data_IF_100253498113
#
_entry.id   IF_100253498113
#
_cell.length_a   1.000
_cell.length_b   1.000
_cell.length_c   1.000
_cell.angle_alpha   90.00
_cell.angle_beta   90.00
_cell.angle_gamma   90.00
#
_symmetry.space_group_name_H-M   'P 1'
#
loop_
_entity.id
_entity.type
_entity.pdbx_description
1 polymer ?
#
# COMPACT_ATOMS: atom_id res chain seq x y z
N UNK A 1 24.42 26.08 -13.26
CA UNK A 1 23.25 26.14 -13.53
C UNK A 1 22.73 27.80 -12.47
N UNK A 2 22.42 28.37 -13.00
CA UNK A 2 21.61 29.63 -12.35
C UNK A 2 21.01 28.96 -11.13
N UNK A 3 20.48 29.30 -9.78
CA UNK A 3 19.18 28.63 -9.36
C UNK A 3 17.93 29.60 -9.84
N UNK A 4 17.02 28.62 -9.58
CA UNK A 4 15.77 29.81 -10.20
C UNK A 4 15.35 30.65 -8.96
N UNK A 5 15.40 30.56 -7.75
CA UNK A 5 15.41 31.34 -6.74
C UNK A 5 16.52 31.48 -5.66
N UNK A 6 16.32 32.68 -4.68
CA UNK A 6 17.03 33.23 -4.35
C UNK A 6 17.60 31.94 -2.46
N UNK A 7 18.85 31.46 -2.60
CA UNK A 7 18.91 30.85 -1.28
C UNK A 7 18.58 31.11 0.31
N UNK A 8 19.01 32.67 0.18
CA UNK A 8 18.68 33.24 1.61
C UNK A 8 17.05 33.24 1.94
N UNK A 9 16.26 33.19 1.06
CA UNK A 9 14.63 33.37 0.93
C UNK A 9 14.34 31.68 1.46
N UNK A 10 14.89 30.68 1.08
CA UNK A 10 15.07 29.31 1.19
C UNK A 10 15.58 29.16 2.98
N UNK A 11 16.77 29.56 2.70
CA UNK A 11 17.03 29.37 4.96
C UNK A 11 16.92 29.91 5.56
N UNK A 12 15.65 31.19 5.39
CA UNK A 12 14.92 31.70 6.05
C UNK A 12 13.75 30.63 6.55
N UNK A 13 13.02 30.34 5.25
CA UNK A 13 11.68 29.53 5.27
C UNK A 13 12.18 28.53 6.08
N UNK A 14 13.62 27.94 5.84
CA UNK A 14 13.55 26.49 6.80
C UNK A 14 14.18 26.87 7.94
N UNK A 15 14.76 27.68 8.45
CA UNK A 15 14.97 28.33 10.13
C UNK A 15 13.49 28.19 10.92
N UNK A 16 12.38 29.10 9.98
CA UNK A 16 11.60 29.52 10.69
C UNK A 16 10.44 27.84 11.12
N UNK A 17 11.00 27.44 9.98
CA UNK A 17 10.04 25.48 9.88
C UNK A 17 10.94 24.83 10.89
N UNK A 18 11.97 25.18 11.42
CA UNK A 18 12.98 23.99 12.23
C UNK A 18 13.70 23.22 11.77
N UNK A 19 13.83 23.31 10.34
CA UNK A 19 14.10 22.22 9.46
C UNK A 19 15.80 22.16 9.02
N UNK A 20 16.73 21.61 9.74
CA UNK A 20 18.18 21.55 9.30
C UNK A 20 18.43 21.00 8.29
N UNK A 21 17.41 20.34 7.94
CA UNK A 21 18.20 19.75 6.30
C UNK A 21 16.83 19.74 5.36
N UNK A 22 17.13 20.01 4.04
CA UNK A 22 15.65 20.02 3.48
C UNK A 22 15.45 18.38 2.72
N UNK A 23 16.62 17.83 2.70
CA UNK A 23 16.38 16.11 2.43
C UNK A 23 15.61 15.48 3.42
N UNK A 24 15.51 15.79 4.61
CA UNK A 24 14.79 15.24 6.02
C UNK A 24 13.61 15.60 6.33
N UNK A 25 13.15 16.87 5.17
CA UNK A 25 11.73 17.18 5.37
C UNK A 25 10.77 16.19 4.77
N UNK A 26 9.75 16.25 5.70
CA UNK A 26 8.59 15.31 5.75
C UNK A 26 7.97 15.85 4.40
N UNK A 27 7.13 15.26 3.52
CA UNK A 27 6.45 15.27 2.63
C UNK A 27 5.46 17.00 2.92
N UNK A 28 5.08 16.60 4.33
CA UNK A 28 4.12 17.89 4.55
C UNK A 28 4.52 19.45 4.95
N UNK A 29 6.09 18.98 4.82
CA UNK A 29 7.17 20.10 5.48
C UNK A 29 7.23 20.44 3.96
N UNK A 30 7.46 19.31 3.27
CA UNK A 30 7.98 19.67 1.26
C UNK A 30 7.04 20.74 1.04
N UNK A 31 5.46 20.47 0.92
CA UNK A 31 4.77 21.09 0.66
C UNK A 31 4.50 22.59 1.39
N UNK A 32 4.74 22.39 2.39
CA UNK A 32 4.45 23.80 3.36
C UNK A 32 5.77 24.73 2.78
N UNK A 33 6.94 24.36 2.48
CA UNK A 33 8.11 24.72 1.70
C UNK A 33 7.85 25.75 0.66
N UNK A 34 7.20 24.93 -0.31
CA UNK A 34 7.02 25.26 -1.62
C UNK A 34 5.70 26.34 -1.74
N UNK A 35 4.53 26.08 -0.44
CA UNK A 35 3.72 27.45 -0.46
C UNK A 35 4.03 28.47 -0.19
N UNK A 36 5.24 28.49 0.89
CA UNK A 36 6.44 30.10 1.32
C UNK A 36 7.06 30.70 0.24
N UNK A 37 7.73 29.94 -0.32
CA UNK A 37 8.17 29.52 -1.66
C UNK A 37 7.54 30.73 -2.82
N UNK A 38 6.41 30.07 -3.30
CA UNK A 38 5.35 30.85 -3.96
C UNK A 38 4.87 31.75 -3.61
N UNK A 39 4.72 32.33 -2.25
CA UNK A 39 3.68 33.08 -1.67
C UNK A 39 4.90 34.33 -1.35
N UNK A 40 6.49 33.93 -1.60
CA UNK A 40 7.29 35.39 -1.68
C UNK A 40 7.76 35.51 -2.70
N UNK A 41 8.08 34.51 -3.97
CA UNK A 41 8.88 35.08 -5.38
C UNK A 41 7.25 35.51 -5.99
N UNK A 42 5.74 34.83 -6.08
CA UNK A 42 5.25 35.10 -6.99
C UNK A 42 5.37 33.84 -8.24
N UNK A 43 6.50 32.79 -8.11
CA UNK A 43 6.71 32.14 -9.01
C UNK A 43 5.67 30.56 -8.30
N UNK A 44 5.08 30.18 -9.93
CA UNK A 44 4.42 28.93 -9.43
C UNK A 44 5.15 27.55 -9.55
N UNK A 45 5.03 27.01 -8.34
CA UNK A 45 5.82 25.72 -8.30
C UNK A 45 4.95 24.29 -8.63
N UNK A 46 5.57 23.54 -9.61
CA UNK A 46 4.77 21.85 -9.80
C UNK A 46 4.56 21.01 -8.22
N UNK A 47 3.77 21.14 -7.71
CA UNK A 47 3.73 20.02 -6.45
C UNK A 47 3.51 18.47 -7.04
N UNK A 48 4.40 18.07 -6.96
CA UNK A 48 4.85 16.87 -6.87
C UNK A 48 5.30 15.75 -5.61
N UNK A 49 5.27 16.54 -4.70
CA UNK A 49 5.69 15.60 -3.08
C UNK A 49 4.56 14.51 -2.41
N UNK A 50 3.10 15.15 -3.24
CA UNK A 50 2.09 14.22 -3.01
C UNK A 50 1.05 13.34 -3.54
N UNK A 51 1.12 12.63 -3.72
CA UNK A 51 0.79 11.36 -4.81
C UNK A 51 -0.44 11.68 -4.88
N UNK A 52 -1.47 12.54 -5.10
CA UNK A 52 -2.66 13.10 -5.56
C UNK A 52 -3.50 12.58 -6.88
N UNK A 53 -3.94 11.68 -7.41
CA UNK A 53 -4.58 11.69 -8.45
C UNK A 53 -4.85 12.98 -9.41
N UNK A 54 -5.44 13.91 -9.02
CA UNK A 54 -5.81 14.78 -9.78
C UNK A 54 -6.28 15.08 -10.40
N UNK A 55 -7.47 13.81 -10.39
CA UNK A 55 -8.69 13.37 -11.57
C UNK A 55 -10.10 13.87 -10.12
N UNK A 56 -11.07 14.13 -10.74
CA UNK A 56 -12.25 14.08 -9.82
C UNK A 56 -12.42 12.54 -9.70
N UNK A 57 -13.31 12.33 -8.78
CA UNK A 57 -13.86 11.00 -8.36
C UNK A 57 -14.98 10.51 -9.53
N UNK A 58 -15.24 9.37 -10.05
CA UNK A 58 -16.48 9.26 -11.06
C UNK A 58 -17.62 9.37 -10.56
N UNK A 59 -18.63 10.13 -11.12
CA UNK A 59 -19.77 10.22 -10.65
C UNK A 59 -20.60 9.29 -9.88
N UNK A 60 -20.57 8.45 -10.62
CA UNK A 60 -21.43 7.03 -10.24
C UNK A 60 -21.53 6.30 -8.89
N UNK A 61 -19.90 6.84 -8.40
CA UNK A 61 -19.42 6.47 -6.70
C UNK A 61 -19.94 7.86 -5.81
N UNK A 62 -19.80 8.98 -6.31
CA UNK A 62 -20.21 10.22 -5.72
C UNK A 62 -22.28 9.95 -5.41
N UNK A 63 -22.15 9.98 -6.33
CA UNK A 63 -24.06 9.86 -6.62
C UNK A 63 -24.66 8.38 -6.11
N UNK A 64 -23.78 6.86 -5.52
CA UNK A 64 -24.12 6.14 -4.90
C UNK A 64 -23.52 6.28 -3.08
N UNK A 65 -23.11 7.14 -2.92
CA UNK A 65 -22.93 7.52 -1.54
C UNK A 65 -23.79 8.90 -1.15
N UNK A 66 -23.90 9.47 -1.72
CA UNK A 66 -25.51 10.46 -1.35
C UNK A 66 -26.47 9.75 -1.48
N UNK A 67 -26.73 8.42 -1.94
CA UNK A 67 -28.01 7.69 -1.91
C UNK A 67 -28.48 6.91 -0.69
N UNK A 68 -26.70 6.34 -0.51
CA UNK A 68 -27.08 5.83 1.03
C UNK A 68 -26.87 6.37 2.54
N UNK A 69 -26.51 7.76 2.39
CA UNK A 69 -26.38 8.68 3.46
C UNK A 69 -28.05 9.01 3.44
N UNK A 70 -28.62 9.52 2.08
CA UNK A 70 -29.91 9.69 2.63
C UNK A 70 -30.92 8.51 2.78
N UNK A 71 -30.62 7.34 2.50
CA UNK A 71 -31.54 6.35 3.28
C UNK A 71 -31.04 5.97 4.25
N UNK A 72 -30.03 6.68 5.31
CA UNK A 72 -29.95 6.80 6.74
C UNK A 72 -28.75 5.84 6.97
N UNK A 73 -27.67 5.31 6.26
CA UNK A 73 -26.80 3.85 5.98
C UNK A 73 -25.83 4.86 7.47
N UNK A 74 -25.85 6.12 8.05
CA UNK A 74 -25.02 6.57 8.78
C UNK A 74 -25.38 6.19 10.25
N UNK A 75 -27.00 5.95 10.30
CA UNK A 75 -27.43 6.06 11.75
C UNK A 75 -27.02 4.53 12.18
N UNK A 76 -26.32 3.21 11.66
CA UNK A 76 -26.21 1.97 11.44
C UNK A 76 -24.95 1.61 11.30
N UNK A 77 -24.95 1.16 12.62
CA UNK A 77 -23.48 -0.34 12.52
C UNK A 77 -23.66 -1.07 11.46
N UNK A 78 -22.26 -1.14 10.37
CA UNK A 78 -22.35 -2.09 10.06
C UNK A 78 -21.41 -3.44 10.52
N UNK A 79 -21.97 -4.79 10.00
CA UNK A 79 -20.95 -5.98 10.49
C UNK A 79 -19.53 -5.57 10.38
N UNK A 80 -19.07 -5.71 12.39
CA UNK A 80 -17.78 -5.90 11.96
C UNK A 80 -16.26 -6.09 11.17
N UNK A 81 -16.98 -7.12 9.99
CA UNK A 81 -15.88 -7.81 8.93
C UNK A 81 -16.24 -7.19 8.07
N UNK A 82 -17.30 -6.32 7.69
CA UNK A 82 -17.89 -5.27 6.61
C UNK A 82 -19.27 -5.82 6.10
N UNK A 83 -20.03 -4.70 5.01
CA UNK A 83 -20.91 -5.31 4.80
C UNK A 83 -20.99 -6.35 3.50
N UNK A 84 -21.83 -6.99 2.95
CA UNK A 84 -21.63 -8.50 2.58
C UNK A 84 -21.38 -7.77 0.73
N UNK A 85 -22.29 -6.98 0.61
CA UNK A 85 -22.21 -5.87 -0.90
C UNK A 85 -20.84 -5.18 -1.20
N UNK A 86 -20.12 -4.86 -0.30
CA UNK A 86 -19.08 -4.55 -0.44
C UNK A 86 -17.73 -5.53 -0.79
N UNK A 87 -17.70 -6.58 0.15
CA UNK A 87 -17.39 -7.80 0.22
C UNK A 87 -17.25 -8.38 -1.19
N UNK A 88 -18.37 -8.88 -1.55
CA UNK A 88 -19.10 -9.11 -2.57
C UNK A 88 -18.36 -8.76 -4.13
N UNK A 89 -18.51 -6.80 -4.20
CA UNK A 89 -17.74 -6.54 -5.13
C UNK A 89 -16.37 -6.23 -4.80
N UNK A 90 -15.82 -6.68 -4.14
CA UNK A 90 -13.65 -6.78 -3.78
C UNK A 90 -13.30 -8.06 -4.24
N UNK A 91 -14.22 -8.98 -4.57
CA UNK A 91 -13.65 -10.00 -4.53
C UNK A 91 -13.82 -10.25 -6.18
N UNK A 92 -15.30 -9.44 -6.69
CA UNK A 92 -15.62 -9.44 -8.12
C UNK A 92 -14.41 -8.48 -8.73
N UNK A 93 -13.87 -7.30 -7.90
CA UNK A 93 -12.91 -6.67 -8.28
C UNK A 93 -11.69 -7.30 -8.64
N UNK A 94 -11.38 -8.02 -7.55
CA UNK A 94 -10.06 -8.88 -7.80
C UNK A 94 -10.23 -10.08 -8.34
N UNK A 95 -10.87 -10.49 -9.07
CA UNK A 95 -11.10 -11.56 -9.90
C UNK A 95 -11.13 -11.33 -11.01
N UNK A 96 -11.69 -9.72 -11.27
CA UNK A 96 -11.98 -8.72 -13.01
C UNK A 96 -10.71 -8.25 -13.64
N UNK A 97 -9.75 -7.71 -12.44
CA UNK A 97 -8.12 -7.53 -12.30
C UNK A 97 -6.94 -7.81 -12.48
N UNK A 98 -7.13 -9.04 -11.21
CA UNK A 98 -5.64 -9.27 -11.37
C UNK A 98 -5.98 -10.89 -11.60
N UNK A 99 -7.02 -11.82 -11.78
CA UNK A 99 -7.67 -12.88 -12.16
C UNK A 99 -7.42 -13.75 -10.98
N UNK A 100 -7.77 -13.47 -9.58
CA UNK A 100 -7.27 -14.37 -8.52
C UNK A 100 -9.07 -14.72 -8.47
N UNK A 101 -9.36 -15.77 -8.14
CA UNK A 101 -10.22 -16.64 -6.76
C UNK A 101 -10.35 -16.01 -5.48
N UNK A 102 -10.96 -15.61 -5.00
CA UNK A 102 -10.94 -15.18 -3.78
C UNK A 102 -12.58 -14.83 -2.88
N UNK A 103 -12.74 -15.99 -1.89
CA UNK A 103 -14.46 -15.36 -1.32
C UNK A 103 -14.34 -14.38 -0.53
N UNK A 104 -15.22 -14.18 -0.85
CA UNK A 104 -15.99 -12.38 0.06
C UNK A 104 -15.37 -12.39 1.36
N UNK A 105 -16.02 -13.60 2.01
CA UNK A 105 -14.57 -13.42 3.21
C UNK A 105 -13.84 -12.71 3.63
N UNK A 106 -12.71 -13.21 2.78
CA UNK A 106 -11.72 -13.20 3.12
C UNK A 106 -11.52 -11.28 2.66
N UNK A 107 -12.36 -10.65 2.17
CA UNK A 107 -12.40 -9.16 1.46
C UNK A 107 -12.31 -8.47 2.97
N UNK A 108 -11.80 -7.97 3.51
CA UNK A 108 -12.24 -7.26 4.74
C UNK A 108 -11.90 -5.63 4.75
N UNK A 109 -13.16 -4.62 4.98
CA UNK A 109 -13.14 -3.26 4.41
C UNK A 109 -11.92 -2.94 5.96
N UNK A 110 -11.50 -1.33 5.15
CA UNK A 110 -10.39 -1.24 6.02
C UNK A 110 -10.48 0.78 5.66
N UNK A 111 -10.35 1.50 7.18
CA UNK A 111 -10.27 2.79 6.90
C UNK A 111 -8.76 3.61 6.37
N UNK A 112 -9.00 3.30 4.58
CA UNK A 112 -8.05 3.29 3.99
C UNK A 112 -6.87 2.44 4.29
N UNK A 113 -5.66 2.27 2.63
CA UNK A 113 -4.50 0.86 3.38
C UNK A 113 -4.09 1.21 4.69
N UNK A 114 -3.44 2.92 5.32
CA UNK A 114 -3.36 2.94 6.35
C UNK A 114 -3.31 2.27 7.78
N UNK A 115 -4.91 2.52 8.02
CA UNK A 115 -5.60 1.70 9.06
C UNK A 115 -5.32 0.30 8.67
N UNK A 116 -5.53 -0.52 7.65
CA UNK A 116 -5.61 -1.43 7.21
C UNK A 116 -4.01 -2.35 7.25
N UNK A 117 -2.43 -1.22 6.71
CA UNK A 117 -1.41 -1.97 7.24
C UNK A 117 -1.16 -2.03 8.36
N UNK A 118 -1.14 -1.11 9.33
CA UNK A 118 -1.52 -1.02 10.84
C UNK A 118 -2.04 -2.44 11.14
N UNK A 119 -3.26 -2.51 11.07
CA UNK A 119 -4.08 -3.97 12.02
C UNK A 119 -3.02 -4.77 11.12
N UNK A 120 -2.80 -5.19 9.80
CA UNK A 120 -2.33 -6.33 9.48
C UNK A 120 -0.92 -6.60 9.72
N UNK A 121 -0.06 -5.37 10.09
CA UNK A 121 1.52 -5.62 10.71
C UNK A 121 1.26 -6.16 11.98
N UNK A 122 0.43 -5.22 12.85
CA UNK A 122 -0.30 -6.01 14.30
C UNK A 122 -0.51 -7.28 14.19
N UNK A 123 -1.21 -7.93 13.58
CA UNK A 123 -1.82 -9.43 12.95
C UNK A 123 -0.68 -10.14 13.15
N UNK A 124 0.06 -9.78 11.89
CA UNK A 124 1.06 -11.12 11.65
C UNK A 124 2.36 -10.97 12.54
N UNK A 125 2.30 -10.30 13.12
CA UNK A 125 3.65 -9.74 14.82
C UNK A 125 3.08 -10.77 15.64
N UNK A 126 1.78 -11.22 15.72
CA UNK A 126 0.66 -11.93 17.21
C UNK A 126 0.71 -13.02 16.62
N UNK A 127 0.83 -13.71 15.03
CA UNK A 127 0.01 -14.80 14.94
C UNK A 127 1.18 -15.89 15.62
N UNK A 128 2.64 -16.21 15.54
CA UNK A 128 3.74 -16.48 15.74
C UNK A 128 4.65 -15.45 16.69
N UNK A 129 4.73 -16.11 18.10
CA UNK A 129 5.99 -15.54 18.74
C UNK A 129 7.06 -15.37 18.53
N UNK A 130 7.57 -16.24 17.71
CA UNK A 130 9.23 -16.79 17.53
C UNK A 130 9.52 -15.82 15.68
N UNK A 131 7.59 -15.58 15.29
CA UNK A 131 8.02 -14.66 13.89
C UNK A 131 7.45 -13.58 14.40
N UNK A 132 7.89 -12.16 14.57
CA UNK A 132 7.77 -11.17 15.11
C UNK A 132 7.80 -10.06 13.67
N UNK A 133 8.98 -10.24 13.44
CA UNK A 133 10.00 -9.06 12.26
C UNK A 133 9.35 -9.14 10.90
N UNK A 134 9.19 -7.86 10.68
CA UNK A 134 8.50 -7.53 9.44
C UNK A 134 9.74 -7.21 8.27
N UNK A 135 9.71 -7.73 6.99
CA UNK A 135 10.71 -7.60 6.17
C UNK A 135 10.15 -6.56 4.84
N UNK A 136 10.84 -5.21 4.61
CA UNK A 136 10.29 -4.60 3.91
C UNK A 136 11.09 -4.14 2.73
N UNK A 137 10.53 -4.61 1.78
CA UNK A 137 11.73 -4.31 0.45
C UNK A 137 11.05 -3.14 0.05
N UNK A 138 12.38 -2.68 0.03
CA UNK A 138 12.42 -0.94 -0.16
C UNK A 138 13.39 -0.67 -1.90
N UNK A 139 12.36 0.40 -2.37
CA UNK A 139 12.33 1.53 -1.24
C UNK A 139 10.56 1.13 -1.29
N UNK A 140 10.26 1.63 -0.20
CA UNK A 140 8.92 1.82 0.28
C UNK A 140 7.89 2.91 0.98
N UNK A 141 6.50 2.72 1.61
CA UNK A 141 6.20 3.83 1.91
C UNK A 141 6.36 4.27 3.38
N UNK A 142 6.80 4.81 4.01
CA UNK A 142 7.68 5.60 4.92
C UNK A 142 6.68 5.73 5.90
N UNK A 143 4.97 5.65 6.10
CA UNK A 143 4.13 5.52 7.13
C UNK A 143 4.17 3.99 7.55
N UNK A 144 4.87 2.97 6.76
CA UNK A 144 4.65 1.80 7.07
C UNK A 144 5.67 1.55 8.07
N UNK A 145 6.73 2.00 7.43
CA UNK A 145 7.64 1.64 8.86
C UNK A 145 7.60 2.40 10.40
N UNK A 146 7.27 3.44 10.08
CA UNK A 146 6.39 4.71 11.06
C UNK A 146 5.78 3.19 12.06
N UNK A 147 4.80 2.88 11.60
CA UNK A 147 3.68 1.91 12.86
C UNK A 147 4.87 0.94 13.06
N UNK A 148 5.63 0.34 12.49
CA UNK A 148 6.26 -0.74 13.28
C UNK A 148 6.62 -0.58 14.38
N UNK A 149 7.29 0.67 14.11
CA UNK A 149 8.45 1.28 15.00
C UNK A 149 7.19 1.64 16.18
N UNK A 150 6.25 2.27 15.75
CA UNK A 150 5.00 2.73 16.96
C UNK A 150 4.59 1.21 17.84
N UNK A 151 4.36 0.63 16.89
CA UNK A 151 3.66 -0.85 17.57
C UNK A 151 4.85 -1.55 18.16
N UNK A 152 6.36 -1.36 18.55
CA UNK A 152 7.43 -1.89 18.67
C UNK A 152 7.23 -3.44 17.97
N UNK A 153 7.02 -3.41 16.82
CA UNK A 153 7.25 -4.15 16.02
C UNK A 153 8.98 -4.75 15.71
N UNK A 154 9.72 -5.42 15.53
CA UNK A 154 10.84 -5.40 14.72
C UNK A 154 10.90 -5.47 13.55
N UNK A 155 11.97 -4.38 13.02
CA UNK A 155 11.50 -4.45 11.25
C UNK A 155 13.20 -4.66 10.71
N UNK A 156 13.38 -5.16 9.61
CA UNK A 156 14.48 -5.10 8.59
C UNK A 156 13.90 -4.62 7.18
N UNK A 157 14.87 -4.35 6.55
CA UNK A 157 14.95 -3.80 5.18
C UNK A 157 16.20 -4.67 3.80
N UNK A 158 15.87 -4.35 3.01
CA UNK A 158 16.77 -3.80 1.85
C UNK A 158 16.28 -3.47 0.53
N UNK A 159 17.28 -2.63 0.22
CA UNK A 159 16.74 -2.01 -1.61
C UNK A 159 16.71 -2.93 -2.73
N UNK A 160 15.85 -2.82 -3.30
CA UNK A 160 15.56 -4.30 -3.90
C UNK A 160 16.37 -3.15 -5.84
N UNK A 161 16.93 -2.04 -5.37
CA UNK A 161 17.62 -1.83 -6.78
C UNK A 161 18.57 -2.81 -6.46
N UNK A 162 19.19 -3.50 -5.84
CA UNK A 162 20.42 -3.70 -5.78
C UNK A 162 20.05 -5.44 -6.18
N UNK A 163 18.95 -5.91 -5.28
CA UNK A 163 18.58 -7.10 -5.50
C UNK A 163 17.38 -7.56 -6.82
N UNK A 164 17.35 -7.44 -8.06
CA UNK A 164 16.72 -7.91 -9.35
C UNK A 164 16.87 -9.11 -9.44
N UNK A 165 15.71 -9.77 -10.32
CA UNK A 165 15.77 -11.06 -10.87
C UNK A 165 16.16 -12.14 -9.64
N UNK A 166 17.03 -12.98 -10.04
CA UNK A 166 17.43 -14.13 -9.27
C UNK A 166 18.08 -13.18 -8.10
N UNK A 167 19.01 -12.21 -8.19
CA UNK A 167 19.29 -11.82 -6.70
C UNK A 167 18.05 -11.53 -5.41
N UNK A 168 17.42 -11.35 -6.18
CA UNK A 168 16.01 -11.30 -5.17
C UNK A 168 15.91 -12.10 -4.12
N UNK A 169 15.93 -13.62 -4.95
CA UNK A 169 15.68 -14.49 -4.37
C UNK A 169 16.95 -15.28 -2.94
N UNK A 170 17.82 -15.06 -3.34
CA UNK A 170 18.90 -14.97 -2.90
C UNK A 170 19.16 -14.50 -1.30
N UNK A 171 18.52 -12.97 -2.08
CA UNK A 171 18.36 -11.65 -0.46
C UNK A 171 17.22 -12.20 0.27
N UNK A 172 16.38 -12.64 0.12
CA UNK A 172 15.19 -12.75 0.68
C UNK A 172 14.91 -14.18 1.18
N UNK A 173 15.86 -15.31 0.80
CA UNK A 173 16.71 -16.32 1.63
C UNK A 173 17.49 -16.19 2.63
N UNK A 174 18.62 -15.22 2.47
CA UNK A 174 19.29 -14.75 3.44
C UNK A 174 18.22 -14.67 4.95
N UNK A 175 16.98 -13.64 4.91
CA UNK A 175 16.24 -13.14 6.00
C UNK A 175 15.67 -14.38 6.44
N UNK A 176 14.86 -14.86 5.41
CA UNK A 176 13.88 -16.01 5.98
C UNK A 176 13.83 -17.38 6.58
N UNK A 177 15.24 -17.64 6.06
CA UNK A 177 16.19 -18.78 6.70
C UNK A 177 16.31 -18.40 8.09
N UNK A 178 16.73 -17.36 8.87
CA UNK A 178 16.65 -16.88 10.31
C UNK A 178 15.20 -17.46 11.19
N UNK A 179 14.07 -17.63 10.17
CA UNK A 179 12.73 -18.25 10.79
C UNK A 179 12.42 -17.15 11.33
N UNK A 180 12.24 -15.96 11.81
CA UNK A 180 12.10 -14.65 12.62
C UNK A 180 10.94 -14.17 11.87
N UNK A 181 10.61 -13.92 10.33
CA UNK A 181 10.44 -12.92 9.60
C UNK A 181 8.63 -13.62 9.55
N UNK A 182 7.54 -12.25 10.11
CA UNK A 182 5.95 -13.10 9.84
C UNK A 182 5.48 -12.42 8.75
N UNK A 183 6.40 -11.48 7.89
CA UNK A 183 6.08 -10.86 6.77
C UNK A 183 6.69 -10.19 6.21
N UNK A 184 6.36 -10.36 4.59
CA UNK A 184 7.66 -9.66 3.87
C UNK A 184 6.49 -8.50 3.19
N UNK A 185 7.07 -7.54 3.27
CA UNK A 185 5.91 -6.07 2.64
C UNK A 185 6.63 -5.45 1.60
N UNK A 186 6.12 -4.93 0.48
CA UNK A 186 6.24 -4.18 -0.78
C UNK A 186 5.08 -3.72 -1.20
N UNK A 187 5.26 -2.66 -2.07
CA UNK A 187 4.26 -2.01 -2.89
C UNK A 187 4.67 -2.42 -4.37
N UNK A 188 3.38 -2.31 -5.12
CA UNK A 188 3.07 -2.86 -6.77
C UNK A 188 2.56 -2.21 -7.31
N UNK A 189 2.21 -1.30 -8.42
CA UNK A 189 3.39 -0.72 -8.62
C UNK A 189 3.90 0.21 -6.95
N UNK A 190 5.22 0.43 -7.24
CA UNK A 190 5.94 0.51 -6.18
C UNK A 190 6.28 2.33 -5.73
N UNK A 191 5.50 2.93 -4.49
CA UNK A 191 6.22 3.97 -3.76
C UNK A 191 7.57 4.40 -3.37
N UNK A 192 7.92 5.29 -3.10
CA UNK A 192 8.17 6.09 -4.65
C UNK A 192 8.96 5.73 -5.91
N UNK A 193 9.17 4.66 -5.68
CA UNK A 193 10.63 4.61 -7.22
C UNK A 193 9.36 4.20 -8.46
N UNK A 194 8.39 3.96 -8.41
CA UNK A 194 7.83 3.37 -9.59
C UNK A 194 8.41 2.18 -9.46
N UNK A 195 8.50 1.50 -9.06
CA UNK A 195 9.19 -0.19 -10.35
C UNK A 195 8.30 -0.75 -10.00
N UNK A 196 7.63 -1.60 -10.91
CA UNK A 196 6.66 -2.75 -11.44
C UNK A 196 7.83 -4.11 -10.85
N UNK A 197 7.49 -4.65 -10.23
CA UNK A 197 7.67 -6.30 -10.01
C UNK A 197 7.52 -7.00 -11.21
N UNK A 198 8.23 -8.21 -11.56
CA UNK A 198 8.18 -8.44 -12.71
C UNK A 198 7.16 -10.05 -12.17
N UNK A 199 6.92 -10.35 -13.38
CA UNK A 199 6.28 -12.27 -13.18
C UNK A 199 7.19 -13.06 -12.14
N UNK A 200 8.45 -13.05 -12.32
CA UNK A 200 9.16 -13.54 -12.51
C UNK A 200 10.12 -13.08 -10.87
N UNK A 201 9.56 -12.25 -10.51
CA UNK A 201 10.14 -11.81 -9.06
C UNK A 201 9.30 -11.75 -8.17
N UNK A 202 7.94 -11.88 -8.56
CA UNK A 202 6.29 -11.91 -7.84
C UNK A 202 6.55 -13.63 -7.97
N UNK A 203 7.13 -14.26 -8.37
CA UNK A 203 7.09 -15.80 -8.29
C UNK A 203 8.35 -16.37 -7.63
N UNK A 204 9.04 -15.53 -7.60
CA UNK A 204 9.91 -16.24 -6.61
C UNK A 204 10.01 -15.83 -5.00
N UNK A 205 9.23 -14.20 -4.88
CA UNK A 205 8.70 -13.94 -3.63
C UNK A 205 7.89 -15.09 -3.06
N UNK A 206 6.52 -15.36 -4.24
CA UNK A 206 5.65 -16.55 -3.61
C UNK A 206 6.16 -17.60 -3.40
N UNK A 207 7.46 -18.01 -3.83
CA UNK A 207 7.60 -19.82 -3.90
C UNK A 207 8.77 -19.66 -2.46
N UNK A 208 9.08 -18.44 -2.25
CA UNK A 208 9.67 -18.22 -0.66
C UNK A 208 8.59 -18.50 0.07
N UNK A 209 8.10 -17.30 -0.18
CA UNK A 209 6.85 -17.39 0.95
C UNK A 209 6.24 -18.47 1.52
N UNK A 210 5.73 -19.79 0.71
CA UNK A 210 5.79 -20.55 0.51
C UNK A 210 6.42 -21.48 1.35
N UNK A 211 7.50 -21.44 0.87
CA UNK A 211 8.41 -22.61 1.77
C UNK A 211 8.89 -22.44 3.16
N UNK A 212 8.79 -20.65 3.49
CA UNK A 212 9.16 -20.62 4.89
C UNK A 212 7.75 -20.31 5.33
N UNK A 213 6.82 -20.60 4.91
CA UNK A 213 5.46 -19.82 5.43
C UNK A 213 5.27 -19.12 6.09
N UNK A 214 5.70 -18.15 5.02
CA UNK A 214 5.70 -16.50 5.49
C UNK A 214 4.49 -15.81 5.17
N UNK A 215 3.61 -14.72 5.64
CA UNK A 215 2.91 -13.76 4.73
C UNK A 215 3.78 -12.74 3.93
N UNK A 216 2.86 -12.59 2.71
CA UNK A 216 3.18 -11.18 2.22
C UNK A 216 2.18 -10.31 1.63
N UNK A 217 2.52 -9.09 2.28
CA UNK A 217 1.39 -8.45 2.06
C UNK A 217 1.92 -7.31 1.66
N UNK A 218 1.58 -7.19 -0.05
CA UNK A 218 1.30 -6.70 -1.22
C UNK A 218 0.48 -5.67 -0.97
N UNK A 219 1.01 -3.60 -1.36
CA UNK A 219 0.35 -2.75 -1.44
C UNK A 219 0.08 -2.60 -2.55
N UNK A 220 -0.98 -2.86 -2.73
CA UNK A 220 -1.60 -2.37 -4.40
C UNK A 220 -2.49 -1.32 -4.75
N UNK A 221 -2.14 -0.22 -3.56
CA UNK A 221 -2.27 1.45 -3.97
C UNK A 221 -2.58 1.79 -5.33
N UNK A 222 -1.29 1.09 -5.90
CA UNK A 222 -1.52 1.84 -7.12
C UNK A 222 -1.47 0.97 -8.32
N UNK A 223 -2.53 -0.04 -8.20
CA UNK A 223 -3.18 -1.19 -8.93
C UNK A 223 -3.44 -0.86 -10.29
N UNK A 224 -3.03 -0.85 -11.49
CA UNK A 224 -3.70 -0.76 -13.01
C UNK A 224 -2.72 0.52 -13.51
N UNK A 225 -1.48 1.20 -12.13
CA UNK A 225 -1.07 2.27 -13.37
C UNK A 225 0.69 1.87 -13.82
N UNK A 226 0.46 0.96 -13.91
CA UNK A 226 1.49 0.44 -14.66
C UNK A 226 1.35 0.75 -15.87
N UNK A 227 1.73 2.20 -16.62
CA UNK A 227 1.16 2.63 -17.77
C UNK A 227 1.71 2.08 -19.65
N UNK A 228 2.52 1.34 -18.90
CA UNK A 228 3.76 0.26 -20.08
C UNK A 228 2.36 -0.93 -20.43
N UNK A 229 1.13 -0.92 -20.09
CA UNK A 229 0.18 -2.53 -19.57
C UNK A 229 -0.92 -1.62 -19.83
N UNK A 230 -2.09 -2.39 -20.50
CA UNK A 230 -3.37 -1.89 -20.54
C UNK A 230 -3.75 -2.67 -19.51
N UNK A 231 -4.02 -2.48 -17.89
CA UNK A 231 -4.51 -3.24 -17.24
C UNK A 231 -5.99 -2.99 -16.83
N UNK A 232 -6.26 -1.82 -17.68
CA UNK A 232 -7.75 -1.13 -17.06
C UNK A 232 -8.99 -2.16 -17.61
N UNK A 233 -8.99 -3.17 -18.29
CA UNK A 233 -10.16 -3.96 -18.96
C UNK A 233 -10.17 -4.82 -18.07
N UNK A 234 -11.45 -5.15 -17.18
CA UNK A 234 -12.05 -6.57 -16.42
C UNK A 234 -11.91 -6.70 -17.33
N UNK A 235 -12.18 -8.56 -17.02
CA UNK A 235 -11.52 -9.80 -16.87
C UNK A 235 -11.05 -9.64 -18.49
N UNK A 236 -10.53 -9.32 -18.55
CA UNK A 236 -9.15 -9.45 -20.34
C UNK A 236 -7.74 -9.40 -19.65
N UNK A 237 -7.05 -10.32 -20.34
CA UNK A 237 -5.45 -9.90 -19.80
C UNK A 237 -5.14 -8.62 -21.13
N UNK A 238 -4.09 -8.02 -20.31
CA UNK A 238 -3.20 -8.65 -19.20
C UNK A 238 -3.71 -7.76 -18.19
N UNK A 239 -3.63 -8.88 -16.78
CA UNK A 239 -3.86 -8.37 -15.71
C UNK A 239 -2.65 -8.14 -15.18
N UNK A 240 -3.29 -6.82 -13.61
CA UNK A 240 -2.36 -6.87 -12.90
C UNK A 240 -1.76 -8.03 -12.23
N UNK A 241 0.06 -7.50 -12.63
CA UNK A 241 0.81 -8.88 -11.78
C UNK A 241 0.81 -8.73 -10.13
N UNK A 242 0.54 -9.83 -9.70
CA UNK A 242 0.75 -10.20 -8.24
C UNK A 242 0.77 -11.27 -7.53
N UNK A 243 1.63 -11.30 -6.27
CA UNK A 243 2.11 -12.64 -5.91
C UNK A 243 1.46 -13.68 -5.34
N UNK A 244 -0.49 -12.95 -5.38
CA UNK A 244 -1.51 -14.06 -5.47
C UNK A 244 -1.26 -15.17 -6.48
N UNK A 245 -0.78 -15.44 -7.59
CA UNK A 245 -0.79 -16.05 -8.24
C UNK A 245 0.21 -17.41 -8.10
N UNK A 246 1.33 -17.05 -7.27
CA UNK A 246 2.50 -17.92 -6.54
C UNK A 246 2.04 -18.80 -5.39
N UNK A 247 1.36 -17.90 -4.40
CA UNK A 247 1.23 -18.38 -3.41
C UNK A 247 -0.19 -18.17 -2.56
N UNK A 248 -0.21 -18.61 -1.63
CA UNK A 248 -1.81 -18.45 -0.67
C UNK A 248 -1.44 -17.94 0.23
N UNK A 249 0.18 -17.64 0.56
CA UNK A 249 0.29 -16.72 1.91
C UNK A 249 0.21 -15.52 1.66
N UNK A 250 -0.75 -14.83 1.16
CA UNK A 250 -0.69 -12.93 0.71
C UNK A 250 -1.77 -13.13 1.75
N UNK A 251 -1.69 -11.21 1.66
CA UNK A 251 -2.53 -10.46 1.71
C UNK A 251 -2.96 -9.12 1.37
N UNK A 252 -3.61 -8.85 0.12
CA UNK A 252 -3.31 -7.66 -0.52
C UNK A 252 -4.10 -6.60 -0.50
N UNK A 253 -3.38 -5.37 -0.14
CA UNK A 253 -3.78 -4.08 -0.16
C UNK A 253 -4.52 -3.46 -0.81
N UNK A 254 -5.92 -3.09 -1.20
CA UNK A 254 -6.35 -2.41 -2.29
C UNK A 254 -6.96 -0.95 -1.58
N UNK A 255 -6.74 -0.60 -2.32
CA UNK A 255 -6.94 1.13 -1.96
C UNK A 255 -7.95 1.90 -2.90
N UNK A 256 -8.57 2.44 -2.79
CA UNK A 256 -9.74 3.46 -3.47
C UNK A 256 -9.11 4.90 -3.53
N UNK A 257 -8.06 4.99 -2.95
CA UNK A 257 -7.44 6.61 -3.02
C UNK A 257 -7.19 6.80 -3.97
N UNK A 258 -6.57 6.08 -4.95
CA UNK A 258 -5.53 6.01 -6.46
C UNK A 258 -6.54 5.53 -7.54
N UNK A 259 -6.87 4.33 -7.36
CA UNK A 259 -7.45 3.37 -8.50
C UNK A 259 -9.11 4.86 -8.54
N UNK A 260 -9.82 5.17 -7.73
CA UNK A 260 -10.87 5.64 -7.55
C UNK A 260 -10.76 6.71 -7.39
N UNK A 261 -9.97 7.84 -7.72
CA UNK A 261 -9.78 9.27 -7.04
C UNK A 261 -10.58 9.43 -5.76
N UNK A 262 -10.68 8.56 -4.91
CA UNK A 262 -11.82 8.40 -3.69
C UNK A 262 -10.91 8.93 -2.38
N UNK A 263 -9.42 9.31 -2.52
CA UNK A 263 -8.51 9.30 -1.06
C UNK A 263 -9.36 9.62 0.42
N UNK A 264 -10.11 10.79 -0.04
CA UNK A 264 -11.06 11.35 1.03
C UNK A 264 -11.64 10.52 1.90
N UNK A 265 -12.53 9.43 0.96
CA UNK A 265 -13.29 8.72 1.86
C UNK A 265 -13.01 7.42 2.65
N UNK A 266 -11.58 7.35 2.25
CA UNK A 266 -10.72 6.46 3.71
C UNK A 266 -11.43 5.20 2.70
N UNK A 267 -11.42 4.77 2.04
CA UNK A 267 -12.02 3.12 1.72
C UNK A 267 -11.00 2.25 1.00
N UNK A 268 -10.57 1.14 1.86
CA UNK A 268 -9.61 0.12 1.17
C UNK A 268 -10.48 -1.32 2.15
N UNK A 269 -9.46 -2.12 1.53
CA UNK A 269 -9.82 -3.79 1.35
C UNK A 269 -8.51 -4.33 1.60
N UNK A 270 -8.54 -5.17 3.00
CA UNK A 270 -7.59 -6.09 3.15
C UNK A 270 -7.71 -7.54 2.82
N UNK A 271 -7.46 -7.86 1.51
CA UNK A 271 -7.89 -9.10 0.72
C UNK A 271 -6.74 -10.45 1.28
N UNK A 272 -7.41 -10.98 2.19
CA UNK A 272 -6.64 -12.49 2.17
C UNK A 272 -7.14 -13.69 1.89
N UNK A 273 -5.80 -14.30 1.67
CA UNK A 273 -6.22 -15.57 1.15
C UNK A 273 -7.28 -16.28 1.94
N UNK A 274 -7.82 -17.73 1.02
CA UNK A 274 -8.87 -18.22 1.99
C UNK A 274 -8.21 -19.57 2.32
N UNK A 275 -7.05 -19.44 2.45
CA UNK A 275 -5.87 -20.66 3.31
C UNK A 275 -5.71 -19.96 4.44
N UNK A 276 -5.57 -18.19 4.47
CA UNK A 276 -5.00 -18.06 5.32
C UNK A 276 -6.24 -17.35 6.18
N UNK A 277 -6.99 -16.54 5.88
CA UNK A 277 -8.38 -16.40 6.71
C UNK A 277 -9.26 -17.98 7.15
N UNK A 278 -8.78 -19.11 6.94
CA UNK A 278 -9.34 -20.33 7.27
C UNK A 278 -8.75 -20.57 8.38
N UNK A 279 -7.55 -20.44 8.32
CA UNK A 279 -6.75 -21.08 8.96
C UNK A 279 -6.40 -19.77 10.52
N UNK A 280 -6.44 -18.75 10.25
CA UNK A 280 -6.02 -17.52 11.60
C UNK A 280 -7.37 -17.19 12.15
N UNK A 281 -8.74 -16.65 10.92
CA UNK A 281 -9.90 -16.28 11.88
C UNK A 281 -10.32 -16.76 12.81
N UNK A 282 -10.81 -18.36 12.97
CA UNK A 282 -10.62 -18.56 14.37
C UNK A 282 -10.44 -18.28 15.40
N UNK A 283 -8.99 -18.11 15.62
CA UNK A 283 -7.84 -17.74 16.88
C UNK A 283 -8.52 -16.13 17.00
N UNK A 284 -8.65 -15.78 15.77
CA UNK A 284 -8.97 -13.78 15.97
C UNK A 284 -10.75 -14.08 17.16
N UNK A 285 -11.50 -14.63 16.67
CA UNK A 285 -12.47 -14.29 17.45
C UNK A 285 -12.50 -14.83 18.79
#
# INVERSE_FOLDING_TARGET
MKRPFDSTLLDGILGELEIADIAQATIRQSGEIARRMEKATGEEFSHLEMGVPGLRPEEIGVEAERAALAAGVASIYPPMQGIPQLKQAASRFIKAFLDIDLAPEGCIPTVGSMQGSFTVFLLCSQLDPKRRKILFIDPGFPVQRSQTHLMDIPSVSFDIYDYRAEKLGEKLESYLSEGDVAAIVYSNPNNPAWICLTEQELEIIGRLATKYDTIVVEDLAYLGMDFRKQLGRPCEAPFQPTVARYTDNYILMLSGSKIFSYAGQRIAIAAISDKLYGRHYPALL
#
